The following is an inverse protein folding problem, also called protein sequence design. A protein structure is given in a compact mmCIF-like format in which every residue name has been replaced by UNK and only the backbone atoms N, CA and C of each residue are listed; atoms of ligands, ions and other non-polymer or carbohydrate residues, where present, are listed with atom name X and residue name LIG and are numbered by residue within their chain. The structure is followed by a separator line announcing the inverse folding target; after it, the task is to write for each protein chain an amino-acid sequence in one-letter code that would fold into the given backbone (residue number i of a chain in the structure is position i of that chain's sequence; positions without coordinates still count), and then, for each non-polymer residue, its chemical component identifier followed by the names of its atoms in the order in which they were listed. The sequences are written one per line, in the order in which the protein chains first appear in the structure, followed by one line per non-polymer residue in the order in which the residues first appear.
data_IF_105140605583
#
_entry.id   IF_105140605583
#
_cell.length_a   1.000
_cell.length_b   1.000
_cell.length_c   1.000
_cell.angle_alpha   90.00
_cell.angle_beta   90.00
_cell.angle_gamma   90.00
#
_symmetry.space_group_name_H-M   'P 1'
#
loop_
_entity.id
_entity.type
_entity.pdbx_description
1 polymer ?
#
# COMPACT_ATOMS: atom_id res chain seq x y z
N UNK A 1 12.70 -7.80 18.19
CA UNK A 1 11.95 -8.83 17.55
C UNK A 1 10.82 -8.41 16.93
N UNK A 2 10.06 -8.27 17.24
CA UNK A 2 8.61 -7.87 16.83
C UNK A 2 8.88 -6.60 16.05
N UNK A 3 9.78 -5.57 16.18
CA UNK A 3 10.14 -4.29 14.90
C UNK A 3 10.03 -5.21 13.67
N UNK A 4 11.23 -6.29 13.29
CA UNK A 4 11.61 -6.84 12.09
C UNK A 4 10.40 -7.29 11.55
N UNK A 5 9.59 -8.17 12.11
CA UNK A 5 8.08 -9.16 11.82
C UNK A 5 7.32 -7.87 10.88
N UNK A 6 7.34 -6.85 11.57
CA UNK A 6 6.37 -5.83 11.05
C UNK A 6 6.54 -5.05 9.86
N UNK A 7 8.30 -4.47 10.18
CA UNK A 7 8.64 -4.52 8.26
C UNK A 7 8.68 -5.39 7.46
N UNK A 8 9.36 -6.22 7.46
CA UNK A 8 9.36 -7.15 6.46
C UNK A 8 7.85 -7.20 5.92
N UNK A 9 6.33 -6.98 6.74
CA UNK A 9 5.28 -7.26 5.79
C UNK A 9 5.20 -5.76 4.93
N UNK A 10 5.72 -4.76 5.35
CA UNK A 10 5.18 -3.80 5.04
C UNK A 10 6.04 -3.80 3.14
N UNK A 11 7.00 -4.20 3.01
CA UNK A 11 8.07 -4.38 2.03
C UNK A 11 8.19 -5.18 0.77
N UNK A 12 7.08 -6.50 1.37
CA UNK A 12 7.42 -7.66 0.13
C UNK A 12 5.88 -7.71 -0.36
N UNK A 13 5.21 -7.04 0.17
CA UNK A 13 3.46 -6.89 -0.14
C UNK A 13 3.20 -7.23 -1.97
N UNK A 14 2.42 -7.57 -1.98
CA UNK A 14 2.21 -7.07 -3.59
C UNK A 14 1.42 -5.88 -3.64
N UNK A 15 1.69 -5.53 -5.01
CA UNK A 15 1.27 -3.93 -5.58
C UNK A 15 0.41 -4.14 -6.81
N UNK A 16 -0.66 -3.25 -6.71
CA UNK A 16 -1.32 -3.28 -8.23
C UNK A 16 -1.48 -1.36 -8.74
N UNK A 17 -1.25 -1.38 -9.85
CA UNK A 17 -0.70 0.33 -10.35
C UNK A 17 -1.96 -0.04 -11.21
N UNK A 18 -3.08 1.15 -11.12
CA UNK A 18 -3.92 1.90 -11.98
C UNK A 18 -4.19 3.00 -12.46
N UNK A 19 -5.14 3.81 -12.16
CA UNK A 19 -5.53 4.93 -11.94
C UNK A 19 -4.79 5.28 -10.48
N UNK A 20 -4.68 4.78 -9.33
CA UNK A 20 -4.17 4.77 -8.08
C UNK A 20 -2.88 4.03 -7.99
N UNK A 21 -2.58 3.65 -7.01
CA UNK A 21 -1.86 2.33 -6.12
C UNK A 21 -2.12 1.89 -5.16
N UNK A 22 -2.12 0.66 -4.51
CA UNK A 22 -2.57 0.03 -3.64
C UNK A 22 -1.56 -0.98 -3.34
N UNK A 23 -1.97 -1.91 -2.12
CA UNK A 23 -1.24 -3.03 -1.54
C UNK A 23 -2.08 -3.95 -1.01
N UNK A 24 -2.94 -4.61 -1.74
CA UNK A 24 -3.92 -5.91 -2.09
C UNK A 24 -3.66 -6.69 -0.99
N UNK A 25 -2.22 -7.51 -1.07
CA UNK A 25 -1.42 -8.02 0.25
C UNK A 25 -1.96 -8.12 1.56
N UNK A 26 -2.84 -6.55 1.83
CA UNK A 26 -3.11 -5.66 3.39
C UNK A 26 -4.02 -6.56 3.72
N UNK A 27 -4.63 -7.00 2.80
CA UNK A 27 -5.87 -7.79 3.21
C UNK A 27 -5.60 -9.21 3.36
N UNK A 28 -4.59 -10.02 3.41
CA UNK A 28 -4.56 -11.21 3.86
C UNK A 28 -4.61 -11.37 5.30
N UNK A 29 -3.82 -10.62 6.49
CA UNK A 29 -3.64 -10.71 7.71
C UNK A 29 -4.83 -10.53 8.51
N UNK A 30 -5.88 -9.67 7.85
CA UNK A 30 -7.23 -9.64 8.81
C UNK A 30 -7.97 -10.66 8.13
N UNK A 31 -7.95 -11.12 7.24
CA UNK A 31 -8.70 -12.43 6.78
C UNK A 31 -8.27 -13.48 7.32
N UNK A 32 -7.12 -14.23 7.55
CA UNK A 32 -6.20 -14.62 8.24
C UNK A 32 -6.63 -15.15 9.74
N UNK A 33 -7.03 -14.02 9.97
CA UNK A 33 -6.99 -13.77 11.60
C UNK A 33 -8.49 -14.09 12.27
N UNK A 34 -9.42 -13.79 10.85
CA UNK A 34 -10.59 -14.28 11.38
C UNK A 34 -10.83 -16.05 10.59
N UNK A 35 -10.01 -16.32 9.92
CA UNK A 35 -10.63 -17.58 9.44
C UNK A 35 -9.66 -18.80 10.92
N UNK A 36 -8.93 -18.09 11.19
CA UNK A 36 -8.24 -18.73 12.71
C UNK A 36 -9.09 -19.01 13.27
N UNK A 37 -10.04 -17.80 13.88
CA UNK A 37 -10.93 -17.56 15.18
C UNK A 37 -11.88 -18.44 14.62
N UNK A 38 -12.50 -18.70 13.48
CA UNK A 38 -13.96 -19.10 12.82
C UNK A 38 -13.35 -20.75 12.57
N UNK A 39 -12.42 -21.71 12.56
CA UNK A 39 -12.17 -22.61 12.15
C UNK A 39 -12.24 -22.45 10.53
N UNK A 40 -11.74 -21.65 9.76
CA UNK A 40 -12.46 -21.70 8.49
C UNK A 40 -11.47 -22.56 7.68
N UNK A 41 -11.93 -23.27 6.28
CA UNK A 41 -10.64 -24.24 5.63
C UNK A 41 -9.83 -23.33 5.13
N UNK A 42 -8.87 -23.46 4.13
CA UNK A 42 -7.99 -22.70 3.67
C UNK A 42 -8.41 -22.50 1.89
N UNK A 43 -9.33 -23.30 1.67
CA UNK A 43 -10.37 -23.07 0.57
C UNK A 43 -11.07 -21.96 0.92
N UNK A 44 -11.83 -21.57 2.14
CA UNK A 44 -13.15 -20.60 2.41
C UNK A 44 -12.12 -19.48 3.10
N UNK A 45 -10.63 -18.95 3.31
CA UNK A 45 -9.89 -18.62 3.13
C UNK A 45 -9.33 -17.96 2.09
N UNK A 46 -9.12 -19.01 0.84
CA UNK A 46 -8.40 -18.54 -0.47
C UNK A 46 -10.01 -17.55 -1.28
N UNK A 47 -10.74 -18.14 -0.76
CA UNK A 47 -11.98 -17.36 -1.50
C UNK A 47 -12.49 -15.91 -1.26
N UNK A 48 -12.18 -15.94 0.67
CA UNK A 48 -12.04 -14.36 0.59
C UNK A 48 -11.02 -13.69 0.07
N UNK A 49 -10.11 -14.31 0.22
CA UNK A 49 -8.52 -13.57 -0.13
C UNK A 49 -8.81 -13.19 -1.39
N UNK A 50 -9.49 -13.95 -2.57
CA UNK A 50 -9.80 -13.51 -3.93
C UNK A 50 -10.69 -12.23 -4.38
N UNK A 51 -11.81 -12.52 -3.45
CA UNK A 51 -13.20 -11.69 -3.21
C UNK A 51 -12.50 -10.25 -3.07
N UNK A 52 -11.46 -10.15 -1.75
CA UNK A 52 -10.67 -8.50 -1.03
C UNK A 52 -9.74 -7.94 -2.28
N UNK A 53 -9.04 -8.75 -3.08
CA UNK A 53 -8.88 -8.51 -3.88
C UNK A 53 -9.32 -7.69 -5.14
N UNK A 54 -10.28 -8.73 -6.00
CA UNK A 54 -10.98 -7.93 -6.49
C UNK A 54 -11.76 -7.24 -6.34
N UNK A 55 -12.04 -6.80 -4.94
CA UNK A 55 -12.76 -5.50 -4.61
C UNK A 55 -12.00 -4.94 -4.98
N UNK A 56 -10.73 -4.46 -3.96
CA UNK A 56 -9.79 -3.59 -3.94
C UNK A 56 -9.19 -3.20 -4.93
N UNK A 57 -8.54 -4.51 -6.33
CA UNK A 57 -8.18 -3.84 -7.20
C UNK A 57 -9.11 -3.21 -8.12
N UNK A 58 -10.59 -3.29 -8.47
CA UNK A 58 -11.26 -2.76 -8.79
C UNK A 58 -11.66 -1.32 -8.48
N UNK A 59 -11.87 -1.09 -7.32
CA UNK A 59 -11.66 0.22 -6.47
C UNK A 59 -10.41 1.13 -7.01
N UNK A 60 -9.22 0.66 -6.90
CA UNK A 60 -8.46 1.07 -7.21
C UNK A 60 -8.42 1.87 -8.66
N UNK A 61 -8.55 0.68 -9.72
CA UNK A 61 -8.90 0.91 -11.03
C UNK A 61 -10.30 2.23 -11.33
N UNK A 62 -11.27 2.09 -10.64
CA UNK A 62 -12.34 3.58 -10.67
C UNK A 62 -11.86 4.88 -9.93
N UNK A 63 -11.22 4.50 -8.57
CA UNK A 63 -11.39 5.38 -7.74
C UNK A 63 -9.66 6.39 -7.77
N UNK A 64 -9.20 7.49 -7.92
CA UNK A 64 -7.86 8.03 -7.75
C UNK A 64 -8.10 8.66 -6.15
N UNK A 65 -7.47 7.90 -5.45
CA UNK A 65 -7.25 8.52 -3.78
C UNK A 65 -6.44 9.44 -3.63
N UNK A 66 -5.37 9.11 -4.62
CA UNK A 66 -4.16 9.57 -4.35
C UNK A 66 -4.34 11.31 -4.67
N UNK A 67 -5.46 11.58 -6.02
CA UNK A 67 -5.25 12.72 -6.37
C UNK A 67 -5.68 13.71 -5.21
N UNK A 68 -6.87 13.29 -4.12
CA UNK A 68 -7.82 13.63 -3.32
C UNK A 68 -6.96 13.75 -2.26
N UNK A 69 -5.59 13.10 -1.89
CA UNK A 69 -5.03 13.11 -0.77
C UNK A 69 -5.45 12.27 0.69
N UNK A 70 -6.16 11.13 -0.19
CA UNK A 70 -6.60 10.24 0.86
C UNK A 70 -6.00 9.10 0.60
N UNK A 71 -5.60 8.53 1.98
CA UNK A 71 -4.65 7.11 1.80
C UNK A 71 -5.28 6.10 1.45
N UNK A 72 -4.79 5.71 0.77
CA UNK A 72 -5.17 4.29 0.13
C UNK A 72 -5.70 2.89 1.11
N UNK A 73 -5.61 3.08 2.27
CA UNK A 73 -6.13 2.12 3.02
C UNK A 73 -8.03 2.52 2.76
N UNK A 74 -8.23 3.40 2.73
CA UNK A 74 -9.52 4.03 2.38
C UNK A 74 -10.38 2.95 1.64
N UNK A 75 -9.17 2.37 0.42
CA UNK A 75 -9.90 0.75 0.02
C UNK A 75 -9.74 -0.40 0.62
N UNK A 76 -8.74 -0.61 1.67
CA UNK A 76 -8.88 -1.09 2.35
C UNK A 76 -9.61 -2.36 2.99
N UNK A 77 -10.50 -1.13 3.95
CA UNK A 77 -11.91 -1.91 4.55
C UNK A 77 -12.74 -2.11 4.06
N UNK A 78 -13.13 -1.90 2.80
CA UNK A 78 -14.08 -2.32 2.25
C UNK A 78 -13.71 -3.74 1.50
N UNK A 79 -12.73 -4.28 1.52
CA UNK A 79 -12.57 -5.11 0.45
C UNK A 79 -12.12 -5.86 1.71
N UNK A 80 -11.29 -5.74 2.89
CA UNK A 80 -11.49 -6.90 3.77
C UNK A 80 -12.54 -6.93 4.34
N UNK A 81 -13.72 -6.06 4.33
CA UNK A 81 -15.07 -6.20 4.68
C UNK A 81 -16.06 -8.09 4.00
N UNK A 82 -15.73 -7.31 2.24
CA UNK A 82 -16.46 -8.12 1.47
C UNK A 82 -15.35 -9.77 1.50
N UNK A 83 -14.25 -9.61 1.40
CA UNK A 83 -13.62 -11.00 1.78
C UNK A 83 -14.43 -12.03 2.96
N UNK A 84 -14.27 -10.84 3.80
CA UNK A 84 -14.44 -11.68 5.39
C UNK A 84 -16.29 -12.13 5.09
N UNK A 85 -16.89 -11.23 4.23
CA UNK A 85 -18.25 -11.71 4.21
C UNK A 85 -18.34 -12.91 3.03
N UNK A 86 -17.50 -13.05 1.87
CA UNK A 86 -17.19 -14.13 1.18
C UNK A 86 -17.09 -15.45 2.22
N UNK A 87 -15.97 -15.25 2.61
CA UNK A 87 -15.55 -16.10 3.67
C UNK A 87 -16.43 -17.03 4.78
N UNK A 88 -17.13 -16.12 5.36
CA UNK A 88 -17.80 -16.40 6.45
C UNK A 88 -19.68 -16.91 5.82
N UNK A 89 -19.43 -16.79 4.38
CA UNK A 89 -20.80 -16.91 3.42
C UNK A 89 -22.28 -15.80 4.13
N UNK A 90 -21.60 -14.53 4.55
CA UNK A 90 -22.76 -13.80 5.08
C UNK A 90 -23.88 -13.11 4.04
N UNK A 91 -25.06 -12.92 3.89
CA UNK A 91 -25.83 -12.29 3.11
C UNK A 91 -25.29 -11.06 2.83
N UNK A 92 -25.71 -10.59 1.20
CA UNK A 92 -25.90 -9.52 0.79
C UNK A 92 -25.77 -8.45 1.46
N UNK A 93 -27.06 -8.23 2.36
CA UNK A 93 -27.26 -6.90 3.26
C UNK A 93 -25.70 -7.40 4.39
N UNK A 94 -25.79 -8.07 5.19
CA UNK A 94 -25.03 -8.28 5.88
C UNK A 94 -23.54 -7.55 5.22
N UNK A 95 -23.26 -8.06 4.10
CA UNK A 95 -21.43 -7.66 3.68
C UNK A 95 -21.80 -6.00 2.88
N UNK A 96 -23.37 -5.63 2.58
CA UNK A 96 -23.35 -4.09 2.25
C UNK A 96 -23.27 -3.85 3.44
N UNK A 97 -23.91 -3.41 4.33
CA UNK A 97 -23.55 -2.76 5.64
C UNK A 97 -22.28 -2.72 6.12
N UNK A 98 -22.02 -4.06 6.19
CA UNK A 98 -20.35 -4.13 6.86
C UNK A 98 -19.42 -3.26 6.16
N UNK A 99 -19.45 -3.37 4.70
CA UNK A 99 -18.69 -2.52 3.61
C UNK A 99 -19.18 -0.70 3.77
N UNK A 100 -19.86 -0.50 4.28
CA UNK A 100 -20.38 0.85 4.57
C UNK A 100 -19.71 1.31 5.72
N UNK A 101 -20.08 0.69 7.30
CA UNK A 101 -19.15 0.94 8.08
C UNK A 101 -17.52 0.74 7.77
N UNK A 102 -17.17 0.17 7.25
CA UNK A 102 -15.50 -0.09 7.05
C UNK A 102 -15.08 1.25 6.21
N UNK A 103 -15.82 1.69 5.32
CA UNK A 103 -15.40 2.99 4.40
C UNK A 103 -15.57 4.03 5.40
N UNK A 104 -16.59 4.14 6.36
CA UNK A 104 -16.59 5.25 6.84
C UNK A 104 -15.82 5.21 8.05
N UNK A 105 -15.22 4.54 8.89
CA UNK A 105 -14.08 4.57 9.61
C UNK A 105 -12.45 4.21 8.84
N UNK A 106 -12.33 4.08 7.65
CA UNK A 106 -10.97 3.43 7.51
C UNK A 106 -10.55 4.94 6.72
N UNK A 107 -11.35 5.95 6.20
CA UNK A 107 -11.15 6.89 5.48
C UNK A 107 -10.16 8.14 6.36
N UNK A 108 -8.89 8.24 5.65
CA UNK A 108 -8.31 9.02 6.44
C UNK A 108 -7.15 9.86 5.51
N UNK A 109 -6.48 11.28 5.87
CA UNK A 109 -5.48 11.81 4.51
C UNK A 109 -4.15 10.98 4.88
N UNK A 110 -3.52 11.78 3.73
CA UNK A 110 -2.25 11.31 3.32
C UNK A 110 -1.01 11.56 3.86
N UNK A 111 -1.12 12.25 5.06
CA UNK A 111 -0.49 12.95 6.00
C UNK A 111 0.53 11.68 6.71
N UNK A 112 0.15 10.48 7.01
CA UNK A 112 1.38 9.39 7.49
C UNK A 112 2.41 8.92 6.82
N UNK A 113 2.24 9.38 5.00
CA UNK A 113 2.82 8.95 4.11
C UNK A 113 3.89 10.21 3.70
N UNK A 114 3.69 11.25 4.12
CA UNK A 114 4.48 12.19 3.73
C UNK A 114 5.11 13.30 4.58
N UNK A 115 6.56 13.89 4.06
CA UNK A 115 7.22 14.70 5.57
C UNK A 115 8.29 13.48 6.19
N UNK A 116 8.49 13.65 7.67
CA UNK A 116 8.71 12.43 8.70
C UNK A 116 7.96 11.14 8.52
N UNK A 117 8.33 10.13 7.73
CA UNK A 117 7.27 8.85 7.61
C UNK A 117 7.54 8.36 9.04
N UNK A 118 6.59 8.12 9.50
CA UNK A 118 6.60 7.67 11.30
C UNK A 118 6.02 5.95 11.39
N UNK A 119 6.18 5.07 12.43
CA UNK A 119 5.79 3.75 12.09
C UNK A 119 4.69 3.27 11.73
N UNK A 120 3.28 4.66 12.49
CA UNK A 120 1.99 4.74 11.97
C UNK A 120 2.18 3.94 10.27
N UNK A 121 2.79 4.57 9.69
CA UNK A 121 2.38 3.64 8.14
C UNK A 121 2.42 1.84 8.23
N UNK A 122 3.37 1.66 8.76
CA UNK A 122 3.24 0.33 8.98
C UNK A 122 2.08 -0.50 9.81
N UNK A 123 1.16 0.52 10.36
CA UNK A 123 0.38 0.07 11.48
C UNK A 123 -1.18 0.48 10.42
N UNK A 124 -1.10 1.41 9.50
CA UNK A 124 -2.26 1.75 9.30
C UNK A 124 -2.88 0.57 8.59
N UNK A 125 -2.64 0.08 7.95
CA UNK A 125 -3.37 -1.09 7.08
C UNK A 125 -4.08 -2.15 8.14
N UNK A 126 -2.95 -2.40 9.14
CA UNK A 126 -3.49 -3.35 9.64
C UNK A 126 -4.64 -2.84 10.78
N UNK A 127 -4.78 -1.76 10.88
CA UNK A 127 -5.57 -0.87 11.74
C UNK A 127 -6.90 -0.67 10.90
N UNK A 128 -7.05 -0.65 9.86
CA UNK A 128 -7.73 -0.59 8.87
C UNK A 128 -8.60 -2.16 8.92
N UNK A 129 -7.90 -2.91 8.46
CA UNK A 129 -7.98 -4.43 8.76
C UNK A 129 -8.66 -4.82 9.92
N UNK A 130 -8.54 -4.57 11.07
CA UNK A 130 -9.48 -4.44 12.59
C UNK A 130 -10.60 -4.13 12.29
N UNK A 131 -10.70 -2.83 11.69
CA UNK A 131 -11.79 -1.83 11.50
C UNK A 131 -12.88 -2.64 11.07
N UNK A 132 -12.25 -3.03 9.80
CA UNK A 132 -13.29 -3.67 9.12
C UNK A 132 -13.46 -5.31 9.84
N UNK A 133 -12.65 -6.03 10.51
CA UNK A 133 -13.37 -6.66 11.34
C UNK A 133 -14.64 -6.93 12.19
N UNK A 134 -14.09 -5.52 13.00
CA UNK A 134 -15.26 -4.53 13.76
C UNK A 134 -16.32 -4.40 12.95
N UNK A 135 -16.50 -3.77 11.85
CA UNK A 135 -17.73 -3.37 10.92
C UNK A 135 -18.60 -4.96 10.41
N UNK A 136 -17.64 -6.23 10.26
CA UNK A 136 -18.50 -7.23 10.13
C UNK A 136 -19.10 -7.79 11.35
N UNK A 137 -18.70 -7.65 12.46
CA UNK A 137 -19.21 -8.12 13.48
C UNK A 137 -20.59 -7.06 13.89
N UNK A 138 -20.75 -6.14 14.01
CA UNK A 138 -21.83 -5.38 14.04
C UNK A 138 -22.75 -5.41 12.56
N UNK A 139 -22.35 -5.34 11.40
CA UNK A 139 -23.47 -6.07 10.45
C UNK A 139 -23.81 -7.50 11.13
N UNK A 140 -23.05 -8.32 11.21
CA UNK A 140 -23.53 -9.95 11.50
C UNK A 140 -24.52 -9.70 12.98
N UNK A 141 -24.38 -8.66 14.06
CA UNK A 141 -25.18 -8.13 15.12
C UNK A 141 -26.90 -7.51 14.53
N UNK A 142 -26.66 -6.96 13.46
CA UNK A 142 -28.10 -6.43 12.62
C UNK A 142 -27.40 -4.62 13.05
N UNK A 143 -26.54 -4.51 13.13
CA UNK A 143 -25.90 -3.34 13.45
C UNK A 143 -25.82 -2.29 12.30
N UNK A 144 -26.85 -1.08 11.90
CA UNK A 144 -26.79 -0.44 10.03
C UNK A 144 -25.64 0.61 10.48
N UNK A 145 -25.55 0.80 8.85
CA UNK A 145 -23.89 1.85 8.74
C UNK A 145 -24.54 2.97 7.73
N UNK A 146 -23.99 4.12 7.78
CA UNK A 146 -24.10 5.21 7.17
C UNK A 146 -24.75 4.57 5.87
N UNK A 147 -25.38 4.95 5.48
CA UNK A 147 -25.26 3.90 3.64
C UNK A 147 -26.41 4.74 2.93
N UNK A 148 -26.53 5.53 1.71
CA UNK A 148 -25.04 4.75 1.03
C UNK A 148 -23.99 5.45 1.23
N UNK A 149 -22.88 5.36 1.65
CA UNK A 149 -21.60 6.06 2.21
C UNK A 149 -20.85 6.94 0.98
N UNK A 150 -20.70 5.68 -0.50
CA UNK A 150 -20.25 6.82 -1.56
C UNK A 150 -20.99 7.86 -1.78
N UNK A 151 -22.25 7.52 -1.93
CA UNK A 151 -23.46 8.18 -3.05
C UNK A 151 -24.33 9.47 -2.23
N UNK A 152 -24.84 10.51 -2.28
CA UNK A 152 -25.58 11.10 -1.41
C UNK A 152 -24.80 12.57 -1.07
N UNK A 153 -25.69 13.74 -0.27
CA UNK A 153 -25.34 14.98 -0.02
C UNK A 153 -24.03 14.94 0.71
N UNK A 154 -23.90 14.21 1.73
CA UNK A 154 -22.75 13.94 2.78
C UNK A 154 -21.81 13.04 2.15
N UNK A 155 -21.72 12.62 1.36
CA UNK A 155 -21.16 11.57 1.16
C UNK A 155 -19.56 11.02 0.82
N UNK A 156 -18.51 10.48 0.95
CA UNK A 156 -17.40 10.19 0.07
C UNK A 156 -17.18 10.60 -1.06
N UNK A 157 -18.03 10.38 -2.17
CA UNK A 157 -18.16 11.43 -3.24
C UNK A 157 -18.11 12.80 -3.04
N UNK A 158 -19.12 13.17 -2.88
CA UNK A 158 -19.51 14.59 -2.45
C UNK A 158 -18.13 15.63 -1.89
N UNK A 159 -17.94 15.14 -0.85
CA UNK A 159 -17.21 16.01 0.52
C UNK A 159 -15.48 15.52 0.04
N UNK A 160 -15.28 14.68 -0.18
CA UNK A 160 -14.07 14.18 -0.07
C UNK A 160 -13.43 13.60 -0.99
N UNK A 161 -14.42 13.30 -2.44
CA UNK A 161 -13.59 13.52 -3.67
C UNK A 161 -14.32 14.31 -4.41
N UNK A 162 -14.51 14.41 -6.11
CA UNK A 162 -14.62 15.25 -6.63
C UNK A 162 -15.96 16.19 -7.37
N UNK A 163 -16.59 15.68 -5.69
CA UNK A 163 -17.87 16.44 -5.65
C UNK A 163 -19.21 15.64 -5.88
N UNK A 164 -20.48 16.31 -5.31
CA UNK A 164 -22.05 15.96 -5.27
C UNK A 164 -22.18 14.98 -7.30
N UNK A 165 -21.59 16.33 -8.04
CA UNK A 165 -22.04 15.61 -9.53
C UNK A 165 -21.35 14.56 -10.16
N UNK A 166 -20.14 14.32 -9.33
CA UNK A 166 -19.36 13.18 -9.94
C UNK A 166 -19.82 11.27 -10.19
N UNK A 167 -19.44 10.85 -11.39
CA UNK A 167 -19.84 9.92 -11.44
C UNK A 167 -18.37 9.18 -11.53
N UNK A 168 -18.70 7.93 -10.67
CA UNK A 168 -16.99 6.85 -10.51
C UNK A 168 -17.40 5.66 -11.45
N UNK A 169 -17.14 4.95 -12.00
CA UNK A 169 -17.38 3.27 -12.58
C UNK A 169 -15.67 2.53 -12.36
N UNK A 170 -16.60 1.81 -11.30
CA UNK A 170 -15.72 0.35 -10.58
C UNK A 170 -15.91 -0.68 -11.25
N UNK A 171 -14.82 -1.28 -12.25
CA UNK A 171 -15.25 -2.36 -13.18
C UNK A 171 -15.45 -3.53 -12.22
N UNK A 172 -16.50 -3.81 -11.55
CA UNK A 172 -16.65 -4.84 -11.03
C UNK A 172 -16.99 -6.14 -11.84
N UNK A 173 -16.49 -7.37 -11.93
CA UNK A 173 -17.11 -8.79 -12.42
C UNK A 173 -18.30 -8.68 -12.73
N UNK A 174 -19.08 -8.89 -13.42
CA UNK A 174 -20.81 -9.58 -13.52
C UNK A 174 -20.68 -10.64 -12.69
N UNK A 175 -22.21 -10.97 -12.67
CA UNK A 175 -22.83 -12.55 -11.89
C UNK A 175 -21.81 -13.05 -12.88
N UNK A 176 -21.16 -14.48 -12.51
CA UNK A 176 -20.70 -15.50 -12.91
C UNK A 176 -19.51 -15.28 -13.62
N UNK A 177 -19.09 -13.78 -14.02
CA UNK A 177 -17.49 -13.57 -14.22
C UNK A 177 -16.70 -14.20 -12.97
N UNK A 178 -15.42 -14.97 -13.96
CA UNK A 178 -14.57 -15.19 -12.80
C UNK A 178 -14.01 -14.14 -12.58
N UNK A 179 -13.30 -14.27 -11.08
CA UNK A 179 -12.42 -13.22 -10.32
C UNK A 179 -11.22 -13.26 -11.05
N UNK A 180 -10.47 -12.18 -11.18
CA UNK A 180 -9.41 -12.46 -11.77
C UNK A 180 -8.21 -11.05 -11.81
N UNK A 181 -9.04 -10.50 -10.73
CA UNK A 181 -7.58 -9.04 -10.41
C UNK A 181 -7.10 -9.50 -9.58
N UNK A 182 -6.31 -10.48 -8.96
CA UNK A 182 -5.29 -11.07 -8.33
C UNK A 182 -4.34 -11.60 -8.97
N UNK A 183 -4.33 -11.89 -10.24
CA UNK A 183 -3.23 -12.38 -11.01
C UNK A 183 -3.34 -10.76 -11.86
N UNK A 184 -3.42 -9.58 -11.76
CA UNK A 184 -2.75 -8.40 -12.53
C UNK A 184 -1.95 -7.96 -10.66
N UNK A 185 -1.77 -8.44 -10.16
CA UNK A 185 -1.15 -7.78 -8.97
C UNK A 185 0.40 -8.17 -8.88
N UNK A 186 1.36 -7.94 -8.75
CA UNK A 186 2.50 -8.06 -8.63
C UNK A 186 3.68 -8.38 -7.25
N UNK A 187 4.66 -8.58 -7.13
CA UNK A 187 5.13 -8.82 -5.89
C UNK A 187 6.94 -8.35 -5.60
N UNK A 188 6.89 -7.72 -5.02
CA UNK A 188 8.95 -7.14 -4.95
C UNK A 188 9.37 -8.33 -4.89
N UNK A 189 10.52 -8.13 -5.11
CA UNK A 189 11.75 -8.73 -4.78
C UNK A 189 12.96 -7.59 -3.57
N UNK A 190 12.43 -6.63 -3.78
CA UNK A 190 13.26 -6.28 -2.84
C UNK A 190 12.65 -5.59 -1.47
N UNK A 191 13.19 -5.32 -0.50
CA UNK A 191 11.87 -4.89 0.51
C UNK A 191 12.52 -3.27 0.53
N UNK A 192 12.32 -2.86 -0.56
CA UNK A 192 12.36 -0.87 -1.11
C UNK A 192 10.79 -0.22 -1.64
N UNK A 193 10.81 0.80 -1.78
CA UNK A 193 9.90 1.42 -2.57
C UNK A 193 9.70 0.52 -4.25
N UNK A 194 8.41 0.57 -4.46
CA UNK A 194 8.67 -0.05 -5.71
C UNK A 194 8.94 0.28 -6.99
N UNK A 195 9.25 1.70 -6.96
CA UNK A 195 10.14 2.50 -8.29
C UNK A 195 11.61 2.17 -8.26
N UNK A 196 11.96 1.78 -6.78
CA UNK A 196 13.39 1.38 -7.07
C UNK A 196 13.51 0.10 -6.91
N UNK A 197 13.04 -0.96 -7.34
CA UNK A 197 13.19 -2.48 -7.78
C UNK A 197 14.21 -2.55 -8.55
N UNK A 198 14.30 -2.30 -9.99
CA UNK A 198 14.66 -1.86 -11.26
C UNK A 198 16.17 -1.56 -10.61
N UNK A 199 16.32 -0.33 -9.86
CA UNK A 199 17.52 0.48 -10.12
C UNK A 199 18.30 -0.61 -8.73
N UNK A 200 18.22 -0.94 -8.06
CA UNK A 200 18.91 -1.86 -7.21
C UNK A 200 19.65 -2.67 -8.20
N UNK A 201 18.98 -3.58 -8.95
CA UNK A 201 19.59 -4.47 -10.18
C UNK A 201 20.38 -4.15 -10.94
N UNK A 202 20.55 -2.49 -11.31
CA UNK A 202 21.36 -1.70 -11.65
C UNK A 202 22.34 -1.66 -10.99
N UNK A 203 22.19 -1.19 -9.69
CA UNK A 203 23.30 -0.89 -8.66
C UNK A 203 24.06 -1.46 -8.58
N UNK A 204 23.49 -3.25 -8.24
CA UNK A 204 24.15 -4.45 -7.88
C UNK A 204 25.35 -4.93 -9.39
N UNK A 205 24.59 -4.32 -10.78
CA UNK A 205 25.72 -4.51 -12.16
C UNK A 205 26.48 -4.08 -11.92
N UNK A 206 26.22 -2.60 -11.98
CA UNK A 206 27.52 -1.86 -11.36
C UNK A 206 28.52 -1.66 -10.72
N UNK A 207 28.45 -2.36 -8.93
CA UNK A 207 29.56 -3.09 -8.25
C UNK A 207 30.42 -3.37 -8.56
N UNK A 208 29.82 -4.65 -9.82
CA UNK A 208 30.72 -5.71 -10.01
C UNK A 208 31.25 -4.98 -11.41
N UNK A 209 31.08 -3.70 -11.71
CA UNK A 209 31.99 -3.36 -13.26
C UNK A 209 32.84 -2.16 -12.70
N UNK A 210 32.37 -1.05 -11.40
CA UNK A 210 33.42 -0.40 -10.78
C UNK A 210 34.55 -0.70 -10.17
N UNK A 211 35.75 -0.78 -10.80
CA UNK A 211 36.85 -1.25 -9.64
C UNK A 211 37.42 -0.61 -8.45
N UNK A 212 36.72 0.86 -8.73
CA UNK A 212 37.04 1.42 -6.88
C UNK A 212 36.27 2.27 -6.60
N UNK A 213 35.33 2.58 -5.95
CA UNK A 213 34.20 3.32 -5.33
C UNK A 213 34.26 4.75 -4.63
N UNK A 214 35.46 4.31 -4.18
CA UNK A 214 36.23 5.42 -3.76
C UNK A 214 36.50 6.45 -4.33
N UNK A 215 36.57 6.33 -5.60
CA UNK A 215 36.67 7.40 -6.97
C UNK A 215 35.45 8.02 -7.55
N UNK A 216 34.23 7.78 -7.27
CA UNK A 216 33.25 8.17 -8.05
C UNK A 216 32.69 9.66 -7.24
N UNK A 217 33.03 10.30 -7.91
CA UNK A 217 32.61 12.32 -7.92
C UNK A 217 30.91 11.92 -8.02
N UNK A 218 30.18 11.56 -8.81
CA UNK A 218 29.14 12.12 -8.76
C UNK A 218 28.70 10.33 -9.74
N UNK A 219 26.73 10.34 -9.42
CA UNK A 219 26.33 9.68 -9.60
C UNK A 219 24.79 10.40 -10.08
N UNK A 220 24.34 10.04 -11.61
CA UNK A 220 23.16 10.62 -12.48
C UNK A 220 22.30 9.63 -12.56
N UNK A 221 20.69 9.74 -11.99
CA UNK A 221 19.65 8.95 -11.91
C UNK A 221 18.67 9.58 -12.92
N UNK A 222 18.58 8.99 -14.22
CA UNK A 222 18.01 8.90 -15.21
C UNK A 222 17.05 7.98 -14.82
N UNK A 223 15.41 8.50 -14.56
CA UNK A 223 14.24 8.09 -14.61
C UNK A 223 13.16 8.53 -14.70
N UNK A 224 11.45 8.07 -14.73
CA UNK A 224 10.49 8.80 -15.07
C UNK A 224 10.40 9.90 -14.22
N UNK A 225 9.15 10.90 -14.70
CA UNK A 225 9.13 11.68 -13.95
C UNK A 225 8.17 11.38 -12.95
N UNK A 226 6.81 10.36 -12.92
CA UNK A 226 6.84 9.99 -11.43
C UNK A 226 7.83 9.25 -10.52
N UNK A 227 8.45 8.57 -11.09
CA UNK A 227 9.51 8.36 -10.18
C UNK A 227 10.15 8.98 -9.23
N UNK A 228 10.95 10.31 -10.18
CA UNK A 228 11.47 11.33 -9.68
C UNK A 228 10.87 12.53 -8.23
N UNK A 229 9.31 12.79 -8.76
CA UNK A 229 8.71 13.64 -8.26
C UNK A 229 7.89 12.71 -6.63
N UNK A 230 7.99 11.00 -6.57
CA UNK A 230 7.80 10.37 -5.99
C UNK A 230 9.01 10.03 -4.88
N UNK A 231 10.17 9.41 -5.07
CA UNK A 231 10.92 9.17 -4.61
C UNK A 231 12.20 10.05 -5.16
N UNK A 232 12.63 10.39 -6.40
CA UNK A 232 13.47 11.68 -5.94
C UNK A 232 13.70 12.80 -5.57
N UNK A 233 14.56 13.45 -6.23
CA UNK A 233 14.72 14.93 -5.69
C UNK A 233 13.49 15.72 -5.58
N UNK A 234 12.51 15.67 -6.82
CA UNK A 234 11.38 16.16 -7.01
C UNK A 234 10.13 16.05 -6.39
N UNK A 235 10.51 15.18 -5.52
CA UNK A 235 9.53 14.68 -4.42
C UNK A 235 9.37 15.94 -3.46
N UNK A 236 10.23 17.39 -2.93
CA UNK A 236 10.44 18.21 -2.27
C UNK A 236 10.38 17.27 -0.87
N UNK A 237 10.72 16.53 -0.68
CA UNK A 237 11.04 15.65 0.78
C UNK A 237 12.49 15.88 0.90
N UNK A 238 13.23 17.27 1.71
CA UNK A 238 14.11 16.99 2.61
C UNK A 238 15.17 15.86 3.00
N UNK A 239 13.74 14.95 3.70
CA UNK A 239 14.68 14.46 4.77
C UNK A 239 14.67 12.67 3.91
N UNK A 240 14.48 12.79 2.63
CA UNK A 240 14.69 11.78 1.97
C UNK A 240 16.52 12.17 0.94
N UNK A 241 17.18 13.16 1.43
CA UNK A 241 18.28 13.47 1.65
C UNK A 241 18.73 13.46 2.25
N UNK A 242 18.51 13.08 3.45
CA UNK A 242 19.17 12.72 4.98
C UNK A 242 19.23 11.40 4.96
N UNK A 243 20.37 11.28 5.04
CA UNK A 243 21.44 9.49 5.51
C UNK A 243 20.54 9.62 7.00
N UNK A 244 20.45 9.96 7.84
CA UNK A 244 19.95 9.94 8.75
C UNK A 244 18.28 9.88 9.12
N UNK A 245 17.73 9.86 8.16
CA UNK A 245 16.18 10.25 8.00
C UNK A 245 16.11 8.74 8.89
N UNK A 246 14.76 8.25 9.19
CA UNK A 246 13.83 6.76 9.65
C UNK A 246 14.32 6.23 8.27
N UNK A 247 14.36 5.13 9.07
CA UNK A 247 14.54 3.83 7.98
C UNK A 247 13.01 4.05 7.08
N UNK A 248 11.72 4.44 7.32
CA UNK A 248 10.90 4.47 6.35
C UNK A 248 10.67 5.48 5.67
N UNK A 249 12.00 6.18 5.70
CA UNK A 249 11.88 7.03 5.04
C UNK A 249 13.19 6.63 3.92
N UNK A 250 13.96 6.17 4.33
CA UNK A 250 15.43 6.30 3.53
C UNK A 250 14.74 4.77 2.04
N UNK A 251 13.72 4.14 3.00
CA UNK A 251 13.23 2.87 2.00
C UNK A 251 12.52 3.21 0.43
N UNK A 252 12.18 4.71 0.90
CA UNK A 252 11.40 5.35 -0.10
C UNK A 252 12.36 7.03 -0.87
N UNK A 253 13.75 6.44 -0.62
CA UNK A 253 14.59 7.32 -1.29
C UNK A 253 15.77 6.74 -2.43
N UNK A 254 15.19 7.19 -3.70
CA UNK A 254 16.43 6.75 -4.88
C UNK A 254 17.48 6.51 -4.49
N UNK A 255 17.96 8.12 -4.06
CA UNK A 255 19.23 8.52 -3.58
C UNK A 255 19.99 7.25 -2.96
N UNK A 256 18.99 7.39 -1.96
CA UNK A 256 19.91 6.27 -0.82
C UNK A 256 20.26 4.95 -1.17
N UNK A 257 18.28 4.35 -1.37
CA UNK A 257 18.91 2.77 -1.84
C UNK A 257 19.71 2.68 -2.78
N UNK A 258 19.93 3.15 -3.81
CA UNK A 258 20.40 2.70 -5.07
C UNK A 258 22.41 3.14 -4.38
N UNK A 259 22.52 4.09 -3.62
CA UNK A 259 23.99 4.18 -2.73
C UNK A 259 24.31 3.10 -2.17
N UNK A 260 23.57 2.33 -1.55
CA UNK A 260 23.45 1.25 -0.51
C UNK A 260 23.68 0.38 -1.32
N UNK A 261 22.69 -0.51 -2.23
CA UNK A 261 22.84 -0.93 -3.73
C UNK A 261 24.37 -1.10 -4.09
N UNK A 262 25.04 -0.25 -4.15
CA UNK A 262 26.21 0.18 -5.39
C UNK A 262 27.07 -0.53 -4.24
N UNK A 263 27.13 0.12 -3.02
CA UNK A 263 28.30 -0.05 -2.39
C UNK A 263 28.20 -1.62 -1.29
N UNK A 264 27.10 -2.17 -1.31
CA UNK A 264 27.20 -3.79 -0.96
C UNK A 264 27.02 -4.86 -1.84
N UNK A 265 26.95 -4.17 -2.98
CA UNK A 265 26.39 -5.07 -4.50
C UNK A 265 25.27 -5.77 -3.77
N UNK A 266 23.87 -5.19 -3.19
CA UNK A 266 23.27 -6.03 -2.50
C UNK A 266 21.80 -4.64 -1.99
N UNK A 267 20.66 -5.01 -1.81
CA UNK A 267 19.93 -4.30 -0.92
C UNK A 267 19.43 -5.23 0.44
N UNK A 268 19.72 -4.86 1.69
CA UNK A 268 19.56 -5.59 2.17
C UNK A 268 18.62 -5.02 3.54
N UNK A 269 17.39 -5.14 4.23
CA UNK A 269 16.25 -4.16 4.56
C UNK A 269 17.06 -4.32 6.55
N UNK A 270 17.80 -5.27 6.69
CA UNK A 270 18.62 -5.19 8.12
C UNK A 270 19.88 -3.79 8.25
N UNK A 271 20.41 -3.71 6.50
CA UNK A 271 22.08 -3.05 6.85
C UNK A 271 21.36 -1.44 6.48
N UNK A 272 20.33 -1.32 5.92
CA UNK A 272 19.85 -0.09 5.77
C UNK A 272 19.33 0.88 6.71
N UNK A 273 19.68 0.49 7.90
CA UNK A 273 19.59 0.92 9.14
C UNK A 273 20.97 1.48 9.99
N UNK A 274 21.96 1.43 9.62
CA UNK A 274 23.08 1.53 10.32
C UNK A 274 23.88 2.61 9.18
N UNK A 275 23.64 2.91 8.19
CA UNK A 275 24.58 3.44 7.62
C UNK A 275 24.79 5.22 7.82
N UNK A 276 25.59 5.47 8.89
CA UNK A 276 26.10 6.75 9.33
C UNK A 276 27.22 7.19 8.52
N UNK A 277 27.56 6.48 7.62
CA UNK A 277 28.78 7.19 6.55
C UNK A 277 28.30 7.16 5.10
N UNK A 278 27.23 7.04 4.88
CA UNK A 278 26.85 8.17 3.43
C UNK A 278 26.38 9.51 3.71
N UNK A 279 27.52 10.20 3.15
CA UNK A 279 27.37 11.78 2.55
C UNK A 279 26.55 11.59 1.41
N UNK A 280 25.36 12.10 0.85
CA UNK A 280 24.68 12.26 0.25
C UNK A 280 25.16 13.66 -0.35
N UNK A 281 25.67 13.74 -1.28
CA UNK A 281 25.48 15.17 -2.14
C UNK A 281 24.70 16.09 -2.32
N UNK A 282 23.77 16.59 -1.61
CA UNK A 282 22.48 17.23 -1.91
C UNK A 282 23.36 18.91 -3.06
N UNK A 283 23.19 19.04 -4.44
CA UNK A 283 22.89 19.79 -4.79
C UNK A 283 21.69 19.71 -5.74
N UNK A 284 20.57 20.95 -5.05
CA UNK A 284 19.34 21.27 -6.02
C UNK A 284 20.11 22.08 -6.89
N UNK A 285 19.95 21.66 -7.86
CA UNK A 285 19.75 22.62 -9.19
C UNK A 285 18.66 22.81 -9.65
#
# INVERSE_FOLDING_TARGET
HVLFRRQRQMCIRDRFLAADYSHPGDNIPALLAVAQQKNKSGLDLLKGIITSYEVQVNLVKGICLHKHKVDHIAHLGPSVAAGIGTMLKLSTETVYQAIQQSLHTTISTRQSRKGEISSWKAFAPAHAGKLAIEAVDRAMRGEGAPSPIYEGEDSVIARILDGKKAIYKVPLPKTKEPKKAILETYTKEYSAEYQAQAIIDIAKKLNKKIADLKNLKKIDIYTSHHTHCVIGTGANDPQKMDPKASRETLDHSIMYIFAVALEDANWHHVKSVSYTHLTLPTKQD
#
